data_IF_861741119628
#
_entry.id   IF_861741119628
#
_cell.length_a   1.000
_cell.length_b   1.000
_cell.length_c   1.000
_cell.angle_alpha   90.00
_cell.angle_beta   90.00
_cell.angle_gamma   90.00
#
_symmetry.space_group_name_H-M   'P 1'
#
loop_
_entity.id
_entity.type
_entity.pdbx_description
1 polymer ?
#
# COMPACT_ATOMS: atom_id res chain seq x y z
N UNK A 1 -12.84 -18.39 0.28
CA UNK A 1 -11.15 -18.56 -0.77
C UNK A 1 -10.39 -17.06 -1.05
N UNK A 2 -11.25 -16.68 -1.82
CA UNK A 2 -10.98 -15.03 -2.58
C UNK A 2 -10.91 -13.78 -1.59
N UNK A 3 -12.05 -13.92 -0.79
CA UNK A 3 -12.13 -13.11 0.33
C UNK A 3 -10.83 -12.99 1.57
N UNK A 4 -10.62 -14.34 2.10
CA UNK A 4 -9.38 -14.47 2.69
C UNK A 4 -8.18 -14.23 2.25
N UNK A 5 -8.29 -14.63 1.32
CA UNK A 5 -6.91 -14.58 0.57
C UNK A 5 -6.50 -12.42 0.87
N UNK A 6 -7.64 -11.81 0.21
CA UNK A 6 -7.33 -10.76 0.20
C UNK A 6 -6.60 -9.67 2.21
N UNK A 7 -8.08 -10.26 2.54
CA UNK A 7 -7.65 -10.53 4.07
C UNK A 7 -5.55 -10.77 4.36
N UNK A 8 -5.34 -12.50 4.40
CA UNK A 8 -4.07 -12.53 4.34
C UNK A 8 -2.85 -11.82 3.96
N UNK A 9 -3.06 -11.47 2.68
CA UNK A 9 -1.98 -10.23 1.70
C UNK A 9 -2.46 -9.30 2.61
N UNK A 10 -3.31 -8.52 2.98
CA UNK A 10 -3.58 -7.01 4.33
C UNK A 10 -2.23 -7.67 5.19
N UNK A 11 -3.06 -8.16 5.84
CA UNK A 11 -2.39 -8.68 6.93
C UNK A 11 -0.33 -8.97 6.50
N UNK A 12 -0.25 -9.60 5.81
CA UNK A 12 0.88 -9.93 5.54
C UNK A 12 2.12 -8.45 5.57
N UNK A 13 1.31 -7.69 4.33
CA UNK A 13 1.41 -5.91 4.30
C UNK A 13 1.58 -5.63 5.84
N UNK A 14 1.02 -5.29 6.32
CA UNK A 14 0.74 -4.63 7.83
C UNK A 14 1.87 -4.79 8.54
N UNK A 15 2.26 -6.72 8.69
CA UNK A 15 2.45 -7.15 9.56
C UNK A 15 4.45 -6.59 8.74
N UNK A 16 4.49 -6.53 7.53
CA UNK A 16 6.01 -6.11 6.99
C UNK A 16 5.95 -4.91 7.45
N UNK A 17 5.20 -4.29 6.99
CA UNK A 17 5.62 -2.22 7.95
C UNK A 17 5.74 -2.18 9.14
N UNK A 18 4.89 -3.04 9.84
CA UNK A 18 5.26 -2.98 11.45
C UNK A 18 6.94 -3.38 11.37
N UNK A 19 7.20 -4.54 11.01
CA UNK A 19 9.07 -4.69 11.33
C UNK A 19 10.21 -3.86 10.57
N UNK A 20 9.40 -2.59 9.65
CA UNK A 20 9.65 -1.75 9.09
C UNK A 20 9.72 -0.71 10.20
N UNK A 21 8.86 -0.06 10.36
CA UNK A 21 8.20 0.78 11.74
C UNK A 21 9.56 0.39 13.24
N UNK A 22 9.49 -1.05 13.22
CA UNK A 22 10.53 -1.63 14.67
C UNK A 22 11.94 -1.39 14.50
N UNK A 23 12.29 -1.36 12.82
CA UNK A 23 13.94 -0.84 12.41
C UNK A 23 13.88 0.40 12.23
N UNK A 24 13.17 1.44 12.43
CA UNK A 24 13.38 2.79 12.05
C UNK A 24 13.21 2.88 10.64
N UNK A 25 13.18 2.31 9.67
CA UNK A 25 12.82 2.42 8.56
C UNK A 25 11.23 3.88 8.20
N UNK A 26 10.45 3.64 9.11
CA UNK A 26 9.29 4.55 8.80
C UNK A 26 9.63 5.81 10.22
N UNK A 27 9.06 7.20 9.44
CA UNK A 27 9.12 8.06 10.77
C UNK A 27 8.04 7.52 11.75
N UNK A 28 8.72 8.16 13.15
CA UNK A 28 7.90 7.65 14.24
C UNK A 28 6.52 7.95 14.62
N UNK A 29 6.06 8.95 13.62
CA UNK A 29 4.36 9.25 13.68
C UNK A 29 3.57 8.26 13.02
N UNK A 30 3.90 7.50 12.32
CA UNK A 30 3.30 6.65 11.20
C UNK A 30 2.68 5.72 11.49
N UNK A 31 1.75 5.05 11.44
CA UNK A 31 0.84 4.18 11.95
C UNK A 31 0.94 3.35 10.59
N UNK A 32 1.31 2.03 11.09
CA UNK A 32 1.83 0.75 10.20
C UNK A 32 0.83 0.57 9.44
N UNK A 33 -0.28 0.27 10.22
CA UNK A 33 -1.65 -0.52 9.85
C UNK A 33 -2.39 0.58 8.97
N UNK A 34 -2.23 1.69 9.44
CA UNK A 34 -3.15 2.41 7.95
C UNK A 34 -2.41 2.38 7.14
N UNK A 35 -1.15 3.23 7.07
CA UNK A 35 -0.47 2.81 5.82
C UNK A 35 -0.79 1.75 5.12
N UNK A 36 -0.80 0.54 5.74
CA UNK A 36 -0.84 -0.60 5.01
C UNK A 36 -2.23 -0.75 4.71
N UNK A 37 -3.11 -0.31 4.99
CA UNK A 37 -5.09 -0.45 4.18
C UNK A 37 -4.95 0.82 3.44
N UNK A 38 -4.53 1.85 3.69
CA UNK A 38 -4.03 2.70 2.50
C UNK A 38 -3.15 2.57 1.04
N UNK A 39 -2.38 1.87 1.01
CA UNK A 39 -1.75 0.80 0.14
C UNK A 39 -2.48 -0.49 -0.45
N UNK A 40 -3.02 -1.08 -0.15
CA UNK A 40 -3.62 -1.83 -0.42
C UNK A 40 -5.18 -1.56 -1.07
N UNK A 41 -5.57 -0.22 -0.52
CA UNK A 41 -6.59 0.76 -0.88
C UNK A 41 -6.77 0.94 -2.56
N UNK A 42 -5.11 1.33 -2.64
CA UNK A 42 -4.94 2.17 -4.02
C UNK A 42 -4.56 0.51 -4.69
N UNK A 43 -3.86 -0.19 -4.74
CA UNK A 43 -3.77 -1.46 -5.03
C UNK A 43 -4.88 -2.20 -5.81
N UNK A 44 -5.94 -1.99 -4.97
CA UNK A 44 -7.37 -2.49 -5.23
C UNK A 44 -8.25 -1.66 -6.10
N UNK A 45 -7.83 -0.14 -6.21
CA UNK A 45 -8.35 0.75 -7.40
C UNK A 45 -7.73 0.83 -8.38
N UNK A 46 -6.41 0.33 -8.15
CA UNK A 46 -5.61 0.72 -9.63
C UNK A 46 -5.98 -0.53 -10.95
N UNK A 47 -6.22 -1.64 -9.67
CA UNK A 47 -7.19 -3.06 -10.72
C UNK A 47 -8.37 -2.63 -11.06
N UNK A 48 -8.81 -2.28 -10.66
CA UNK A 48 -10.21 -1.85 -11.32
C UNK A 48 -10.23 -1.15 -12.34
N UNK A 49 -9.61 0.87 -12.17
CA UNK A 49 -8.83 1.18 -12.83
C UNK A 49 -8.46 0.46 -14.44
N UNK A 50 -7.78 -0.67 -14.32
CA UNK A 50 -7.15 -1.58 -14.99
C UNK A 50 -8.06 -2.12 -15.90
N UNK A 51 -8.94 -2.82 -15.20
CA UNK A 51 -10.17 -3.64 -15.63
C UNK A 51 -11.08 -2.82 -16.86
N UNK A 52 -11.03 -1.38 -16.41
CA UNK A 52 -12.19 -0.25 -17.12
C UNK A 52 -11.09 0.36 -18.35
N UNK A 53 -9.70 -0.16 -18.16
CA UNK A 53 -9.11 0.20 -19.72
C UNK A 53 -7.89 1.34 -19.14
N UNK A 54 -7.48 1.79 -18.42
CA UNK A 54 -6.24 2.70 -18.00
C UNK A 54 -5.43 1.90 -18.62
N UNK A 55 -4.76 3.04 -18.97
CA UNK A 55 -3.54 2.68 -19.44
C UNK A 55 -1.82 2.25 -18.14
N UNK A 56 -1.26 1.32 -18.68
CA UNK A 56 0.08 1.77 -17.51
C UNK A 56 0.65 2.55 -16.85
N UNK A 57 0.81 3.70 -17.92
CA UNK A 57 1.15 5.09 -17.57
C UNK A 57 0.45 5.97 -16.86
N UNK A 58 -0.91 5.79 -16.60
CA UNK A 58 -1.82 6.34 -15.70
C UNK A 58 -1.64 5.68 -14.52
N UNK A 59 -1.88 4.00 -14.47
CA UNK A 59 -1.77 3.68 -13.09
C UNK A 59 -0.50 3.85 -12.49
N UNK A 60 0.51 3.58 -13.06
CA UNK A 60 2.08 4.30 -12.54
C UNK A 60 2.00 5.95 -12.51
N UNK A 61 1.58 6.54 -12.44
CA UNK A 61 1.40 7.76 -12.07
C UNK A 61 0.66 8.04 -10.60
N UNK A 62 -0.97 6.91 -10.55
CA UNK A 62 -1.20 6.79 -9.37
C UNK A 62 -0.20 6.06 -8.04
N UNK A 63 0.23 5.03 -8.71
CA UNK A 63 1.35 4.43 -7.67
C UNK A 63 2.71 5.39 -7.31
N UNK A 64 2.57 6.24 -8.30
CA UNK A 64 4.25 7.30 -7.81
C UNK A 64 3.46 8.53 -6.95
N UNK A 65 2.05 8.58 -7.08
CA UNK A 65 1.71 9.74 -6.00
C UNK A 65 1.20 9.19 -5.12
N UNK A 66 0.73 7.99 -4.65
CA UNK A 66 0.90 7.00 -3.16
C UNK A 66 2.29 7.22 -2.72
N UNK A 67 3.08 6.96 -3.44
CA UNK A 67 4.94 6.49 -2.86
C UNK A 67 5.19 7.88 -2.53
N UNK A 68 5.08 8.87 -3.56
CA UNK A 68 5.18 10.61 -3.19
C UNK A 68 4.87 10.69 -1.32
N UNK A 69 3.90 10.24 -1.19
CA UNK A 69 3.20 10.29 0.32
C UNK A 69 4.05 9.11 1.57
N UNK A 70 5.22 8.03 0.69
CA UNK A 70 5.63 7.28 1.60
C UNK A 70 5.80 8.09 3.23
N UNK A 71 5.77 7.48 4.49
CA UNK A 71 6.90 8.18 5.73
C UNK A 71 7.88 7.84 5.97
N UNK A 72 9.14 8.05 4.79
CA UNK A 72 10.20 7.28 5.19
C UNK A 72 10.91 8.09 6.21
N UNK A 73 11.81 6.85 7.41
CA UNK A 73 12.27 7.93 8.23
C UNK A 73 13.53 9.27 7.71
N UNK A 74 13.88 10.20 8.13
CA UNK A 74 14.58 11.25 7.79
C UNK A 74 16.03 10.85 8.26
#
# INVERSE_FOLDING_TARGET
LLRDKRIAAEALLIERLQRGAAQGELAANTDPAVLGKFINTVMEGMSVQARDGATINELLSIAKMALDRWPAAI
#
